data_IF_577295653306
#
_entry.id   IF_577295653306
#
_cell.length_a   1.000
_cell.length_b   1.000
_cell.length_c   1.000
_cell.angle_alpha   90.00
_cell.angle_beta   90.00
_cell.angle_gamma   90.00
#
_symmetry.space_group_name_H-M   'P 1'
#
loop_
_entity.id
_entity.type
_entity.pdbx_description
1 polymer ?
#
# COMPACT_ATOMS: atom_id res chain seq x y z
N UNK A 1 7.66 10.32 2.55
CA UNK A 1 8.80 9.65 2.80
C UNK A 1 8.04 8.30 2.11
N UNK A 2 8.84 7.52 1.35
CA UNK A 2 8.57 5.92 1.04
C UNK A 2 8.31 5.15 1.71
N UNK A 3 9.00 5.55 2.96
CA UNK A 3 9.48 4.26 4.08
C UNK A 3 8.82 5.13 5.46
N UNK A 4 7.77 5.33 5.45
CA UNK A 4 7.27 5.39 7.44
C UNK A 4 7.75 4.36 8.13
N UNK A 5 8.34 4.76 8.87
CA UNK A 5 8.92 4.25 10.21
C UNK A 5 7.62 3.42 10.87
N UNK A 6 6.69 5.01 11.43
CA UNK A 6 5.35 4.09 12.44
C UNK A 6 4.32 4.07 11.13
N UNK A 7 4.32 2.81 10.87
CA UNK A 7 2.39 2.40 10.38
C UNK A 7 2.05 1.95 11.11
N UNK A 8 0.71 2.51 11.22
CA UNK A 8 0.03 1.48 12.10
C UNK A 8 -0.12 -0.31 11.76
N UNK A 9 -0.09 -1.16 12.40
CA UNK A 9 -0.32 -2.65 11.96
C UNK A 9 -1.14 -2.91 11.57
N UNK A 10 -1.29 -3.47 10.18
CA UNK A 10 -2.91 -4.10 9.77
C UNK A 10 -1.91 -5.51 9.19
N UNK A 11 -3.20 -6.58 9.20
CA UNK A 11 -3.35 -7.61 8.78
C UNK A 11 -3.40 -7.76 7.65
N UNK A 12 -3.88 -6.78 6.74
CA UNK A 12 -4.22 -6.40 5.21
C UNK A 12 -2.37 -5.91 4.76
N UNK A 13 -1.11 -5.26 5.46
CA UNK A 13 -0.40 -5.34 5.51
C UNK A 13 0.79 -6.20 5.54
N UNK A 14 0.35 -7.79 6.32
CA UNK A 14 1.72 -8.82 7.35
C UNK A 14 1.83 -9.26 5.85
N UNK A 15 3.44 -9.16 6.02
CA UNK A 15 3.91 -10.38 4.57
C UNK A 15 3.26 -11.61 4.62
N UNK A 16 2.53 -12.24 6.31
CA UNK A 16 2.10 -13.84 6.01
C UNK A 16 0.89 -13.82 5.57
N UNK A 17 0.32 -12.63 5.71
CA UNK A 17 -1.78 -12.58 5.65
C UNK A 17 -2.04 -12.82 3.38
N UNK A 18 -2.83 -13.22 3.52
CA UNK A 18 -3.02 -13.01 1.83
C UNK A 18 -4.88 -12.99 1.88
N UNK A 19 -4.69 -11.79 1.33
CA UNK A 19 -5.97 -11.60 1.11
C UNK A 19 -7.17 -12.78 -0.04
N UNK A 20 -8.18 -12.65 0.55
CA UNK A 20 -9.19 -13.56 0.09
C UNK A 20 -9.93 -13.10 -0.67
N UNK A 21 -10.54 -11.49 -0.36
CA UNK A 21 -11.65 -10.73 -0.33
C UNK A 21 -10.96 -9.54 0.34
N UNK A 22 -11.99 -8.49 0.20
CA UNK A 22 -11.83 -7.32 0.40
C UNK A 22 -12.12 -6.86 2.16
N UNK A 23 -12.62 -8.09 2.73
CA UNK A 23 -13.07 -8.44 4.19
C UNK A 23 -12.32 -9.25 4.99
N UNK A 24 -11.87 -10.00 4.05
CA UNK A 24 -10.79 -11.11 5.17
C UNK A 24 -9.64 -10.93 4.78
N UNK A 25 -8.87 -11.71 5.44
CA UNK A 25 -7.26 -12.08 5.31
C UNK A 25 -6.89 -13.04 5.94
N UNK A 26 -6.59 -14.45 5.02
CA UNK A 26 -5.92 -15.60 5.50
C UNK A 26 -4.71 -15.24 6.62
N UNK A 27 -4.88 -16.00 7.33
CA UNK A 27 -3.44 -16.13 8.53
C UNK A 27 -2.63 -16.90 8.35
N UNK A 28 -1.94 -17.30 8.10
CA UNK A 28 -0.96 -18.55 8.20
C UNK A 28 -1.29 -18.74 10.00
N UNK A 29 -1.04 -18.00 10.72
CA UNK A 29 -1.07 -18.07 12.10
C UNK A 29 -2.65 -18.15 13.03
N UNK A 30 -3.43 -17.74 12.53
CA UNK A 30 -4.81 -17.01 12.75
C UNK A 30 -5.78 -17.66 12.20
N UNK A 31 -5.36 -18.09 10.88
CA UNK A 31 -6.46 -18.10 10.07
C UNK A 31 -7.65 -17.01 9.34
N UNK A 32 -8.54 -16.67 9.33
CA UNK A 32 -9.48 -15.97 8.71
C UNK A 32 -9.58 -14.72 9.51
N UNK A 33 -9.08 -13.88 9.94
CA UNK A 33 -9.13 -12.48 9.83
C UNK A 33 -9.45 -10.68 9.74
N UNK A 34 -9.60 -10.42 10.27
CA UNK A 34 -9.89 -9.10 10.25
C UNK A 34 -8.79 -8.18 9.31
N UNK A 35 -9.16 -7.29 7.85
CA UNK A 35 -7.80 -6.91 7.42
C UNK A 35 -7.58 -5.89 8.08
N UNK A 36 -8.31 -5.04 8.89
CA UNK A 36 -7.77 -4.16 9.73
C UNK A 36 -7.42 -4.17 11.46
N UNK A 37 -7.18 -5.44 11.56
CA UNK A 37 -6.85 -6.08 12.87
C UNK A 37 -5.43 -6.34 12.77
N UNK A 38 -4.49 -6.55 13.77
CA UNK A 38 -3.28 -7.03 14.13
C UNK A 38 -3.07 -8.07 14.91
N UNK A 39 -1.99 -9.00 14.73
CA UNK A 39 -1.36 -9.97 15.82
C UNK A 39 0.19 -9.64 16.12
N UNK A 40 0.54 -9.61 17.11
CA UNK A 40 1.74 -10.01 17.70
C UNK A 40 3.09 -10.24 16.79
N UNK A 41 2.36 -10.89 16.37
CA UNK A 41 3.52 -11.80 14.62
C UNK A 41 3.94 -10.86 13.84
N UNK A 42 3.21 -9.55 13.73
CA UNK A 42 3.07 -8.61 12.25
C UNK A 42 4.19 -8.48 11.78
N UNK A 43 4.47 -8.78 10.34
CA UNK A 43 5.68 -7.91 9.72
C UNK A 43 5.01 -7.08 8.34
N UNK A 44 5.30 -5.93 8.26
CA UNK A 44 4.95 -5.28 7.43
C UNK A 44 5.66 -5.57 5.52
N UNK A 45 4.39 -5.57 4.71
CA UNK A 45 4.89 -6.22 3.49
C UNK A 45 4.65 -4.81 2.47
N UNK A 46 5.85 -3.90 2.48
CA UNK A 46 5.46 -2.14 1.42
C UNK A 46 4.99 -3.13 0.14
N UNK A 47 5.03 -4.12 -0.42
CA UNK A 47 4.78 -4.44 -1.85
C UNK A 47 2.57 -4.50 -1.96
N UNK A 48 2.42 -4.88 -0.49
CA UNK A 48 0.64 -5.28 -0.62
C UNK A 48 -0.01 -3.84 -0.20
N UNK A 49 0.83 -2.27 -0.44
CA UNK A 49 0.75 -0.91 -0.31
C UNK A 49 0.35 -0.75 -2.08
N UNK A 50 -0.62 -0.22 -2.09
CA UNK A 50 -1.14 0.48 -3.37
C UNK A 50 -1.04 1.95 -3.23
N UNK A 51 0.03 2.33 -4.00
CA UNK A 51 -0.04 4.05 -4.10
C UNK A 51 -1.40 4.59 -4.62
N UNK A 52 -1.77 5.69 -3.96
CA UNK A 52 -2.47 6.52 -4.82
C UNK A 52 -2.06 6.58 -6.34
N UNK A 53 -2.79 6.63 -7.18
CA UNK A 53 -2.52 7.14 -8.84
C UNK A 53 -2.10 8.13 -8.53
N UNK A 54 -0.79 8.53 -9.08
CA UNK A 54 -0.12 9.75 -9.40
C UNK A 54 -1.49 11.01 -9.79
N UNK A 55 -1.67 12.68 -9.97
CA UNK A 55 -2.33 13.23 -10.46
C UNK A 55 -1.82 13.33 -12.03
N UNK A 56 -2.81 13.20 -13.14
CA UNK A 56 -2.44 13.37 -14.17
C UNK A 56 -1.95 14.64 -14.48
N UNK A 57 -0.76 15.36 -14.97
CA UNK A 57 0.03 16.17 -15.02
C UNK A 57 -0.68 17.01 -16.28
N UNK A 58 -0.76 18.20 -15.79
CA UNK A 58 -1.42 19.10 -16.71
C UNK A 58 -0.03 19.95 -17.48
N UNK A 59 -0.13 19.62 -19.07
CA UNK A 59 1.06 20.06 -19.89
C UNK A 59 0.06 21.24 -20.79
N UNK A 60 -0.78 21.63 -20.79
CA UNK A 60 -1.47 22.64 -21.48
C UNK A 60 -0.67 24.35 -21.51
N UNK A 61 -0.14 24.35 -20.25
CA UNK A 61 1.19 25.59 -20.49
C UNK A 61 2.34 25.61 -20.91
N UNK A 62 2.55 24.19 -21.16
CA UNK A 62 4.04 23.98 -21.82
C UNK A 62 3.47 23.98 -23.65
N UNK A 63 5.31 24.89 -23.78
CA UNK A 63 5.26 25.70 -25.24
C UNK A 63 6.14 24.68 -25.93
N UNK A 64 6.20 24.73 -27.02
CA UNK A 64 7.77 24.19 -28.19
C UNK A 64 8.74 24.88 -27.32
N UNK A 65 9.16 26.35 -27.70
CA UNK A 65 10.12 26.90 -26.80
C UNK A 65 10.42 26.62 -25.31
N UNK A 66 10.07 25.68 -24.84
CA UNK A 66 10.23 25.33 -23.52
C UNK A 66 11.67 24.31 -23.68
N UNK A 67 11.50 23.70 -24.67
CA UNK A 67 12.21 22.49 -25.01
C UNK A 67 13.48 22.84 -26.04
N UNK A 68 13.13 23.70 -26.39
CA UNK A 68 14.96 24.55 -27.44
C UNK A 68 15.84 24.77 -26.15
N UNK A 69 17.42 24.42 -26.77
CA UNK A 69 18.23 25.12 -25.86
C UNK A 69 18.81 26.29 -26.24
#
# INVERSE_FOLDING_TARGET
MLFQKNIEPRCLYCKRGVALDEEQILCSLKGVVDPGGACRAFRYDPLKRVPKKPVVANFSHLKKEDFML
#
